data_IF_496413967901
#
_entry.id   IF_496413967901
#
_cell.length_a   1.000
_cell.length_b   1.000
_cell.length_c   1.000
_cell.angle_alpha   90.00
_cell.angle_beta   90.00
_cell.angle_gamma   90.00
#
_symmetry.space_group_name_H-M   'P 1'
#
loop_
_entity.id
_entity.type
_entity.pdbx_description
1 polymer ?
#
# COMPACT_ATOMS: atom_id res chain seq x y z
N UNK A 1 -12.18 10.68 8.82
CA UNK A 1 -12.89 9.49 8.46
C UNK A 1 -12.59 8.37 7.73
N UNK A 2 -12.54 7.47 8.94
CA UNK A 2 -11.59 6.21 8.76
C UNK A 2 -12.44 5.09 7.88
N UNK A 3 -11.95 4.40 7.07
CA UNK A 3 -12.26 3.55 6.42
C UNK A 3 -11.01 2.44 6.30
N UNK A 4 -10.90 1.12 7.31
CA UNK A 4 -11.16 0.64 7.29
C UNK A 4 -9.60 -0.54 6.16
N UNK A 5 -8.59 -0.49 6.29
CA UNK A 5 -7.27 -1.13 5.71
C UNK A 5 -7.48 -2.04 5.52
N UNK A 6 -8.14 -2.66 4.23
CA UNK A 6 -8.27 -4.75 4.13
C UNK A 6 -7.98 -4.87 2.92
N UNK A 7 -6.99 -3.94 2.25
CA UNK A 7 -6.72 -4.09 0.70
C UNK A 7 -5.56 -2.98 0.55
N UNK A 8 -4.30 -3.49 -0.32
CA UNK A 8 -3.51 -2.95 -1.40
C UNK A 8 -3.56 -3.20 -2.96
N UNK A 9 -4.07 -2.53 -3.85
CA UNK A 9 -4.05 -2.98 -5.11
C UNK A 9 -1.96 -1.99 -5.29
N UNK A 10 -1.77 -2.86 -5.92
CA UNK A 10 -0.15 -2.42 -6.82
C UNK A 10 -0.74 -2.43 -8.49
N UNK A 11 -1.93 -2.26 -8.98
CA UNK A 11 -2.40 -2.38 -9.91
C UNK A 11 -1.88 -1.95 -11.41
N UNK A 12 -1.43 -2.56 -12.12
CA UNK A 12 -1.79 -2.87 -13.59
C UNK A 12 -1.32 -2.30 -14.85
N UNK A 13 -1.66 -0.90 -14.97
CA UNK A 13 -0.64 0.04 -15.87
C UNK A 13 0.80 -0.10 -16.72
N UNK A 14 1.29 -0.56 -15.32
CA UNK A 14 2.90 -0.66 -14.99
C UNK A 14 3.35 -1.85 -16.20
N UNK A 15 2.52 -3.05 -16.43
CA UNK A 15 3.41 -4.01 -16.75
C UNK A 15 3.53 -4.02 -18.24
N UNK A 16 2.29 -3.72 -19.01
CA UNK A 16 2.29 -3.53 -20.56
C UNK A 16 3.40 -2.47 -21.11
N UNK A 17 3.39 -1.54 -20.10
CA UNK A 17 3.89 -0.15 -20.54
C UNK A 17 5.93 -0.45 -19.84
N UNK A 18 5.93 -1.12 -19.30
CA UNK A 18 6.91 -1.56 -19.01
C UNK A 18 7.73 -2.57 -19.43
N UNK A 19 7.10 -3.59 -19.89
CA UNK A 19 7.26 -4.83 -20.52
C UNK A 19 7.73 -4.58 -22.46
N UNK A 20 6.93 -3.69 -22.79
CA UNK A 20 6.71 -3.41 -24.01
C UNK A 20 7.53 -2.09 -24.45
N UNK A 21 7.47 -1.27 -23.86
CA UNK A 21 7.77 0.05 -23.91
C UNK A 21 9.30 0.96 -23.14
N UNK A 22 9.44 0.20 -22.30
CA UNK A 22 10.52 0.21 -21.10
C UNK A 22 11.68 -0.36 -21.21
N UNK A 23 12.64 0.05 -21.83
CA UNK A 23 14.35 -0.38 -21.49
C UNK A 23 14.72 0.00 -20.20
N UNK A 24 15.08 -1.01 -19.40
CA UNK A 24 15.62 -0.99 -17.86
C UNK A 24 17.10 0.02 -17.82
N UNK A 25 17.58 0.10 -18.74
CA UNK A 25 18.85 1.21 -18.81
C UNK A 25 17.83 2.88 -18.62
N UNK A 26 16.40 2.63 -19.29
CA UNK A 26 15.94 4.11 -19.00
C UNK A 26 15.26 4.49 -17.64
N UNK A 27 16.27 5.42 -16.58
CA UNK A 27 15.56 5.93 -15.37
C UNK A 27 14.40 6.13 -15.62
N UNK A 28 13.82 5.81 -14.55
CA UNK A 28 12.40 6.27 -13.86
C UNK A 28 12.48 7.40 -13.11
N UNK A 29 11.98 8.64 -13.13
CA UNK A 29 11.69 9.81 -12.13
C UNK A 29 10.51 9.87 -11.75
N UNK A 30 10.42 9.81 -10.25
CA UNK A 30 9.17 9.93 -9.87
C UNK A 30 9.09 11.92 -9.61
N UNK A 31 7.66 12.08 -10.05
CA UNK A 31 7.67 13.22 -10.17
C UNK A 31 8.08 13.98 -8.72
N UNK A 32 6.77 14.18 -8.21
CA UNK A 32 6.89 14.86 -6.63
C UNK A 32 6.41 14.07 -5.57
N UNK A 33 6.80 14.42 -4.34
CA UNK A 33 5.50 14.02 -3.42
C UNK A 33 5.09 15.25 -3.16
N UNK A 34 3.56 15.41 -2.97
CA UNK A 34 2.60 16.81 -3.49
C UNK A 34 0.84 16.33 -2.86
N UNK A 35 0.63 16.82 -2.89
CA UNK A 35 -1.08 17.08 -2.65
C UNK A 35 -2.15 17.55 -3.33
N UNK A 36 -2.54 17.85 -3.60
CA UNK A 36 -4.05 18.58 -4.34
C UNK A 36 -3.94 20.17 -3.60
N UNK A 37 -3.50 20.48 -1.98
CA UNK A 37 -3.57 21.50 -1.46
C UNK A 37 -1.55 22.22 -1.29
N UNK A 38 -1.26 21.33 -1.72
CA UNK A 38 0.15 22.33 -2.41
C UNK A 38 0.88 20.98 -2.94
N UNK A 39 1.27 21.48 -4.20
CA UNK A 39 2.09 20.02 -5.56
C UNK A 39 3.69 19.82 -5.17
N UNK A 40 4.49 20.83 -4.77
CA UNK A 40 5.58 20.54 -4.65
C UNK A 40 6.40 20.94 -2.96
N UNK A 41 6.07 19.79 -2.72
CA UNK A 41 6.85 19.84 -1.14
C UNK A 41 7.97 19.19 -1.27
N UNK A 42 8.00 18.07 -1.97
CA UNK A 42 9.79 17.14 -1.86
C UNK A 42 9.78 16.73 -3.04
N UNK A 43 11.01 16.38 -3.34
CA UNK A 43 11.37 15.63 -5.06
C UNK A 43 12.19 14.66 -4.42
N UNK A 44 12.12 13.62 -5.31
CA UNK A 44 13.26 12.36 -5.15
C UNK A 44 14.17 13.18 -5.86
N UNK A 45 15.62 12.58 -5.03
CA UNK A 45 16.92 12.95 -4.82
C UNK A 45 17.38 12.77 -5.97
N UNK A 46 17.34 11.26 -6.64
CA UNK A 46 17.67 10.55 -7.82
C UNK A 46 16.68 9.98 -8.51
N UNK A 47 17.08 9.49 -9.63
CA UNK A 47 15.92 9.16 -10.46
C UNK A 47 16.62 7.34 -9.82
N UNK A 48 15.33 6.54 -9.94
CA UNK A 48 15.05 5.57 -9.47
C UNK A 48 15.25 5.32 -7.78
N UNK A 49 15.21 6.29 -6.73
CA UNK A 49 15.52 6.49 -5.91
C UNK A 49 14.09 6.87 -4.90
N UNK A 50 13.59 6.20 -4.12
CA UNK A 50 12.86 6.74 -3.09
C UNK A 50 13.20 8.18 -2.26
N UNK A 51 14.10 7.95 -2.45
CA UNK A 51 15.05 9.32 -1.46
C UNK A 51 14.26 10.86 -1.53
N UNK A 52 13.11 10.91 -0.75
CA UNK A 52 12.54 12.31 -0.80
C UNK A 52 13.58 13.42 -0.27
N UNK A 53 13.57 14.53 -0.67
CA UNK A 53 13.92 15.86 -0.30
C UNK A 53 12.67 16.77 0.15
N UNK A 54 12.94 17.75 1.08
CA UNK A 54 12.49 19.21 1.05
C UNK A 54 12.77 20.05 0.23
N UNK A 55 11.24 20.47 -0.76
CA UNK A 55 12.14 21.99 -1.16
C UNK A 55 11.83 22.78 -0.09
N UNK A 56 13.26 23.59 -0.27
CA UNK A 56 13.12 24.87 0.38
C UNK A 56 12.11 25.94 -0.30
N UNK A 57 11.50 26.47 0.68
CA UNK A 57 10.42 27.67 0.08
C UNK A 57 9.30 27.07 -0.24
N UNK A 58 8.78 25.90 -0.09
CA UNK A 58 7.41 25.56 -0.68
C UNK A 58 6.41 25.70 0.35
N UNK A 59 6.77 24.77 1.44
CA UNK A 59 5.97 25.43 2.64
C UNK A 59 6.83 24.79 3.96
N UNK A 60 6.22 25.47 4.58
CA UNK A 60 6.55 25.38 5.93
C UNK A 60 6.76 24.10 6.86
N UNK A 61 7.62 23.23 7.28
CA UNK A 61 7.56 21.95 7.33
C UNK A 61 7.92 21.72 9.32
N UNK A 62 6.74 21.04 9.51
CA UNK A 62 6.36 20.68 10.88
C UNK A 62 6.47 19.21 10.91
N UNK A 63 6.93 18.53 12.16
CA UNK A 63 7.20 16.81 12.04
C UNK A 63 6.75 16.55 13.48
N UNK A 64 5.48 15.66 13.61
CA UNK A 64 4.82 14.94 14.95
C UNK A 64 5.83 13.82 14.96
N UNK A 65 6.49 13.53 15.88
CA UNK A 65 7.45 11.83 16.07
C UNK A 65 6.31 11.12 16.19
N UNK A 66 6.33 10.00 15.65
CA UNK A 66 5.41 8.95 15.57
C UNK A 66 6.29 7.65 16.46
N UNK A 67 5.45 7.27 17.63
CA UNK A 67 5.76 5.87 18.36
C UNK A 67 5.26 4.97 17.68
N UNK A 68 5.78 3.49 17.68
CA UNK A 68 4.82 2.60 16.96
C UNK A 68 3.39 1.64 17.43
N UNK A 69 3.40 2.36 18.74
CA UNK A 69 2.19 2.02 19.57
C UNK A 69 1.25 3.32 19.19
N UNK A 70 1.03 4.56 18.94
CA UNK A 70 0.68 5.65 19.47
C UNK A 70 -0.45 5.71 18.14
N UNK A 71 -2.10 4.80 18.99
CA UNK A 71 -3.11 4.67 18.57
C UNK A 71 -3.42 6.27 19.17
N UNK A 72 -3.23 7.05 19.63
CA UNK A 72 -3.40 8.33 20.60
C UNK A 72 -4.43 8.96 19.63
N UNK A 73 -5.31 9.34 20.09
CA UNK A 73 -6.58 9.09 19.83
C UNK A 73 -6.53 11.08 18.68
N UNK A 74 -7.31 11.20 17.97
CA UNK A 74 -7.37 12.41 17.29
C UNK A 74 -7.39 13.58 17.93
N UNK A 75 -8.34 13.30 19.05
CA UNK A 75 -9.22 14.11 20.02
C UNK A 75 -7.78 15.34 21.07
N UNK A 76 -6.53 14.56 21.26
CA UNK A 76 -5.63 15.72 22.05
C UNK A 76 -5.04 16.61 21.16
N UNK A 77 -6.14 17.31 20.70
CA UNK A 77 -5.51 18.91 20.15
C UNK A 77 -5.27 19.72 20.77
N UNK A 78 -4.47 19.26 21.82
CA UNK A 78 -3.34 19.75 22.78
C UNK A 78 -2.26 19.98 22.44
N UNK A 79 -1.76 20.70 21.57
CA UNK A 79 -0.33 21.14 21.66
C UNK A 79 1.09 19.75 21.15
N UNK A 80 0.91 18.75 20.40
CA UNK A 80 1.64 17.68 20.06
C UNK A 80 3.02 18.66 19.35
N UNK A 81 4.28 18.15 20.39
CA UNK A 81 5.39 18.93 19.58
C UNK A 81 5.52 18.39 19.15
N UNK A 82 5.98 19.40 17.87
CA UNK A 82 6.16 19.44 16.84
C UNK A 82 7.96 20.16 16.46
N UNK A 83 8.85 19.33 15.57
CA UNK A 83 10.14 19.45 15.68
C UNK A 83 10.00 20.00 13.98
N UNK A 84 11.21 20.96 13.72
CA UNK A 84 11.48 21.41 12.55
C UNK A 84 12.47 20.86 12.03
N UNK A 85 12.45 21.43 10.66
CA UNK A 85 13.11 20.84 9.68
C UNK A 85 14.81 20.21 10.12
N UNK A 86 15.48 20.56 10.87
CA UNK A 86 16.61 20.74 11.93
C UNK A 86 16.64 19.80 12.48
N UNK A 87 15.56 19.63 13.47
CA UNK A 87 15.61 18.70 14.89
C UNK A 87 15.56 17.13 14.71
N UNK A 88 14.77 16.95 12.99
CA UNK A 88 14.64 15.80 12.86
C UNK A 88 15.68 14.77 12.86
N UNK A 89 15.59 13.45 13.46
CA UNK A 89 16.66 12.56 13.50
C UNK A 89 16.27 11.42 12.61
N UNK A 90 17.81 10.34 12.17
CA UNK A 90 17.35 9.55 11.34
C UNK A 90 16.77 8.43 12.09
N UNK A 91 16.63 7.34 10.81
CA UNK A 91 15.79 6.29 11.81
C UNK A 91 14.84 6.43 12.25
N UNK A 92 13.94 7.48 12.84
CA UNK A 92 12.85 8.32 12.95
C UNK A 92 11.74 8.40 12.27
N UNK A 93 10.80 7.88 12.96
CA UNK A 93 9.16 8.18 12.41
C UNK A 93 8.52 9.75 12.63
N UNK A 94 7.89 10.09 11.65
CA UNK A 94 7.36 11.00 11.82
C UNK A 94 6.27 11.29 10.95
N UNK A 95 4.62 11.87 11.63
CA UNK A 95 3.84 12.58 10.41
C UNK A 95 3.86 14.06 9.94
N UNK A 96 4.15 14.14 8.91
CA UNK A 96 4.66 15.70 8.41
C UNK A 96 3.02 16.64 8.33
N UNK A 97 4.02 17.90 9.12
CA UNK A 97 2.20 18.98 9.06
C UNK A 97 3.18 20.18 8.23
N UNK A 98 2.24 21.01 7.26
CA UNK A 98 2.36 21.86 6.60
C UNK A 98 2.01 23.32 7.41
N UNK A 99 2.25 24.15 7.07
CA UNK A 99 2.08 25.38 6.99
C UNK A 99 2.19 26.10 5.27
N UNK A 100 1.19 26.60 4.67
CA UNK A 100 1.21 27.00 3.09
C UNK A 100 1.15 28.57 2.85
N UNK A 101 1.49 29.22 1.65
CA UNK A 101 1.15 30.53 1.86
C UNK A 101 -0.19 30.72 0.88
N UNK A 102 -1.20 29.65 0.82
CA UNK A 102 -2.60 29.57 0.51
C UNK A 102 -3.50 29.33 1.32
N UNK A 103 -3.11 29.59 2.96
CA UNK A 103 -3.71 29.30 3.94
C UNK A 103 -3.88 28.43 4.90
N UNK A 104 -3.74 27.22 4.69
CA UNK A 104 -3.59 26.23 5.30
C UNK A 104 -2.38 25.91 6.58
N UNK A 105 -2.80 26.33 8.26
CA UNK A 105 -1.92 26.63 9.19
C UNK A 105 -2.16 25.07 9.57
N UNK A 106 -0.56 24.80 10.14
CA UNK A 106 -0.49 23.06 10.62
C UNK A 106 -1.39 22.18 10.47
N UNK A 107 -1.27 22.28 8.94
CA UNK A 107 -2.42 21.07 9.01
C UNK A 107 -1.59 19.64 8.55
N UNK A 108 -2.09 18.71 9.72
CA UNK A 108 -2.31 17.49 9.24
C UNK A 108 -2.18 16.47 8.11
N UNK A 109 -0.85 16.30 7.60
CA UNK A 109 -1.19 15.48 6.31
C UNK A 109 -1.60 13.79 6.40
N UNK A 110 -1.31 13.10 7.37
CA UNK A 110 -1.46 12.49 8.02
C UNK A 110 -0.36 11.06 6.80
N UNK A 111 0.53 12.09 6.62
CA UNK A 111 1.49 11.07 5.86
C UNK A 111 2.55 10.96 7.22
N UNK A 112 3.09 9.32 6.98
CA UNK A 112 4.30 9.20 8.09
C UNK A 112 5.79 9.04 7.08
N UNK A 113 6.59 9.57 7.32
CA UNK A 113 7.64 9.22 6.99
C UNK A 113 8.53 8.63 7.57
N UNK A 114 9.77 8.39 6.72
CA UNK A 114 11.37 7.98 7.82
C UNK A 114 11.89 9.08 7.49
N UNK A 115 13.01 9.30 8.00
CA UNK A 115 14.46 10.30 7.97
C UNK A 115 15.35 9.06 7.90
N UNK A 116 16.11 9.05 6.63
CA UNK A 116 16.70 7.69 6.45
C UNK A 116 18.20 8.44 5.66
N UNK A 117 18.40 9.87 6.32
CA UNK A 117 19.83 10.30 6.08
C UNK A 117 19.63 11.93 6.10
N UNK A 118 20.69 12.63 5.57
CA UNK A 118 20.74 14.01 4.89
C UNK A 118 21.13 14.04 3.72
N UNK A 119 21.18 15.11 2.76
CA UNK A 119 21.98 15.61 1.76
C UNK A 119 21.76 16.95 1.74
N UNK A 120 23.65 16.91 2.30
CA UNK A 120 24.19 17.86 2.96
C UNK A 120 23.11 18.62 4.21
N UNK A 121 22.88 19.94 4.63
CA UNK A 121 21.84 20.04 6.07
C UNK A 121 20.33 19.61 5.44
N UNK A 122 19.75 19.30 4.58
CA UNK A 122 18.23 18.83 4.53
C UNK A 122 17.83 17.19 4.42
N UNK A 123 17.26 17.06 5.60
CA UNK A 123 16.89 15.65 5.86
C UNK A 123 16.25 14.77 4.59
N UNK A 124 16.78 13.88 4.19
CA UNK A 124 16.00 13.03 3.32
C UNK A 124 15.05 11.73 4.17
N UNK A 125 14.45 11.61 3.30
CA UNK A 125 12.82 10.22 3.93
C UNK A 125 12.35 9.84 2.89
N UNK A 126 12.09 8.78 3.29
CA UNK A 126 11.05 7.97 2.81
C UNK A 126 9.53 8.02 3.32
N UNK A 127 8.74 7.98 2.00
CA UNK A 127 7.12 8.03 2.55
C UNK A 127 6.86 6.19 2.46
N UNK A 128 6.62 6.34 3.70
CA UNK A 128 6.59 4.95 4.76
C UNK A 128 4.52 4.56 4.35
N UNK A 129 3.87 5.36 4.75
CA UNK A 129 2.49 5.34 4.30
C UNK A 129 1.33 6.73 4.75
N UNK A 130 -0.09 6.35 4.99
CA UNK A 130 -1.12 7.35 5.91
C UNK A 130 -1.04 6.45 6.78
N UNK A 131 -1.31 7.44 8.01
CA UNK A 131 -2.20 7.13 9.50
C UNK A 131 -3.26 6.49 9.46
N UNK A 132 -3.07 5.03 9.86
CA UNK A 132 -4.51 4.03 9.54
C UNK A 132 -4.29 3.47 8.43
N UNK A 133 -3.19 3.58 7.53
CA UNK A 133 -3.60 2.92 6.41
C UNK A 133 -2.40 1.75 6.11
N UNK A 134 -2.61 0.84 7.00
CA UNK A 134 -1.94 -0.87 7.68
C UNK A 134 -3.09 -2.32 7.44
N UNK A 135 -2.54 -2.85 6.69
CA UNK A 135 -2.83 -4.55 7.31
C UNK A 135 -2.69 -4.86 8.49
N UNK A 136 -4.17 -4.52 9.52
CA UNK A 136 -3.95 -6.11 10.54
C UNK A 136 -5.23 -6.67 10.89
N UNK A 137 -4.90 -7.75 11.08
CA UNK A 137 -5.81 -9.04 11.48
C UNK A 137 -6.20 -9.06 13.35
N UNK A 138 -5.02 -8.71 13.59
CA UNK A 138 -5.03 -8.52 15.56
C UNK A 138 -4.25 -6.81 15.73
N UNK A 139 -3.67 -7.25 16.10
CA UNK A 139 -2.38 -6.19 16.97
C UNK A 139 -1.49 -5.84 16.12
N UNK A 140 -1.05 -6.29 14.72
CA UNK A 140 -0.20 -6.35 14.17
C UNK A 140 -0.14 -4.71 13.19
N UNK A 141 0.81 -4.07 12.93
CA UNK A 141 0.51 -3.23 12.01
C UNK A 141 1.82 -3.36 11.08
N UNK A 142 1.02 -3.90 9.93
CA UNK A 142 1.76 -4.20 8.34
C UNK A 142 1.49 -3.09 7.61
N UNK A 143 2.82 -2.26 7.00
CA UNK A 143 2.26 -1.41 5.99
C UNK A 143 2.17 -1.62 4.60
N UNK A 144 1.84 -0.77 3.47
CA UNK A 144 1.97 -1.24 2.17
C UNK A 144 3.16 -1.28 1.95
N UNK A 145 4.18 -0.45 2.46
CA UNK A 145 5.61 -0.20 1.85
C UNK A 145 6.24 -1.39 2.26
N UNK A 146 6.03 -2.14 3.64
CA UNK A 146 7.00 -3.44 4.09
C UNK A 146 6.65 -4.79 3.25
N UNK A 147 4.93 -4.76 2.99
CA UNK A 147 4.35 -5.93 2.10
C UNK A 147 4.95 -5.84 0.85
N UNK A 148 5.48 -4.37 -0.14
CA UNK A 148 5.54 -4.34 -1.39
C UNK A 148 6.95 -4.49 -0.94
N UNK A 149 8.20 -4.39 -0.14
CA UNK A 149 9.41 -4.59 -0.26
C UNK A 149 9.34 -5.96 -0.17
N UNK A 150 8.90 -6.90 0.75
CA UNK A 150 8.84 -8.36 1.06
C UNK A 150 8.08 -9.04 -0.01
N UNK A 151 7.29 -8.43 -0.52
CA UNK A 151 6.61 -9.52 -2.02
C UNK A 151 7.27 -9.24 -3.00
N UNK A 152 8.25 -8.06 -3.53
CA UNK A 152 8.75 -7.89 -4.79
C UNK A 152 10.19 -8.54 -4.21
N UNK A 153 10.71 -8.67 -3.11
CA UNK A 153 12.10 -9.66 -2.92
C UNK A 153 11.82 -11.16 -3.15
N UNK A 154 10.64 -11.47 -2.46
CA UNK A 154 10.20 -13.20 -2.85
C UNK A 154 9.86 -13.61 -4.55
N UNK A 155 9.20 -12.72 -4.86
CA UNK A 155 8.51 -12.91 -6.12
C UNK A 155 9.98 -12.69 -7.56
N UNK A 156 11.01 -11.87 -7.17
CA UNK A 156 11.92 -11.86 -8.06
C UNK A 156 13.05 -13.06 -7.83
N UNK A 157 12.62 -13.29 -6.44
CA UNK A 157 13.47 -15.18 -6.45
C UNK A 157 12.97 -16.22 -7.37
N UNK A 158 11.45 -15.88 -7.93
CA UNK A 158 10.60 -16.86 -8.98
C UNK A 158 10.34 -16.57 -10.17
N UNK A 159 11.27 -14.90 -10.81
CA UNK A 159 11.27 -14.60 -11.68
C UNK A 159 11.18 -15.21 -12.60
N UNK A 160 12.03 -16.78 -12.84
CA UNK A 160 11.58 -17.56 -14.00
C UNK A 160 10.33 -18.75 -13.67
N UNK A 161 9.70 -18.53 -13.12
CA UNK A 161 8.62 -19.45 -12.81
C UNK A 161 7.33 -18.47 -12.85
N UNK A 162 7.60 -17.05 -13.27
CA UNK A 162 6.51 -16.21 -13.95
C UNK A 162 7.04 -15.84 -15.19
N UNK A 163 5.83 -15.74 -16.20
CA UNK A 163 6.46 -15.57 -17.65
C UNK A 163 6.50 -13.92 -18.14
N UNK A 164 6.33 -13.19 -16.80
CA UNK A 164 6.23 -11.79 -16.89
C UNK A 164 6.89 -10.95 -16.09
N UNK A 165 7.67 -9.82 -16.69
CA UNK A 165 8.89 -8.96 -15.79
C UNK A 165 8.18 -8.64 -14.89
N UNK A 166 7.40 -8.48 -14.18
CA UNK A 166 6.94 -7.88 -12.73
C UNK A 166 5.28 -8.95 -12.52
N UNK A 167 5.09 -10.07 -12.08
CA UNK A 167 3.92 -10.45 -11.58
C UNK A 167 3.31 -9.78 -10.36
N UNK A 168 1.48 -9.13 -10.84
CA UNK A 168 0.44 -8.64 -10.68
C UNK A 168 0.08 -8.92 -9.62
N UNK A 169 -0.13 -8.66 -8.09
CA UNK A 169 -0.26 -9.26 -7.13
C UNK A 169 -1.19 -7.72 -6.39
N UNK A 170 -2.20 -8.64 -5.54
CA UNK A 170 -2.62 -8.10 -4.46
C UNK A 170 -2.97 -8.77 -3.03
N UNK A 171 -2.72 -7.91 -1.75
CA UNK A 171 -3.14 -8.24 -0.46
C UNK A 171 -4.00 -7.83 0.21
N UNK A 172 -4.83 -8.85 0.61
CA UNK A 172 -6.00 -8.46 1.79
C UNK A 172 -6.33 -9.28 2.64
N UNK A 173 -6.87 -9.16 3.31
CA UNK A 173 -7.31 -9.88 4.80
C UNK A 173 -8.16 -10.90 4.34
N UNK A 174 -8.38 -12.35 4.92
CA UNK A 174 -9.54 -12.83 4.48
C UNK A 174 -9.28 -13.66 6.19
N UNK A 175 -10.66 -13.61 6.91
CA UNK A 175 -10.80 -14.05 8.15
C UNK A 175 -9.38 -13.41 9.02
N UNK A 176 -8.77 -14.65 9.39
CA UNK A 176 -7.57 -14.47 10.29
C UNK A 176 -6.25 -14.60 9.83
N UNK A 177 -6.11 -14.43 8.00
CA UNK A 177 -5.08 -14.49 7.03
C UNK A 177 -4.71 -13.32 6.64
N UNK A 178 -3.54 -13.02 6.20
CA UNK A 178 -3.23 -12.46 5.08
C UNK A 178 -3.17 -13.29 3.88
N UNK A 179 -3.80 -12.85 2.97
CA UNK A 179 -4.11 -13.64 1.39
C UNK A 179 -3.18 -12.81 0.36
N UNK A 180 -2.34 -12.99 -0.31
CA UNK A 180 -1.50 -12.96 -1.16
C UNK A 180 -2.04 -13.11 -2.64
N UNK A 181 -2.86 -12.28 -3.06
CA UNK A 181 -3.57 -12.81 -5.15
C UNK A 181 -2.27 -12.46 -5.70
N UNK A 182 -1.70 -13.52 -6.62
CA UNK A 182 -1.17 -13.25 -7.75
C UNK A 182 -1.88 -13.24 -8.82
N UNK A 183 -1.34 -12.84 -10.27
CA UNK A 183 -1.98 -13.09 -11.61
C UNK A 183 -0.86 -13.94 -12.35
N UNK A 184 -1.39 -15.29 -12.67
CA UNK A 184 -0.32 -16.24 -13.59
C UNK A 184 -1.40 -16.18 -15.24
N UNK A 185 -0.11 -16.65 -16.25
CA UNK A 185 -0.75 -16.86 -17.49
C UNK A 185 -1.38 -17.93 -17.55
N UNK A 186 -2.64 -18.62 -18.51
CA UNK A 186 -3.37 -18.95 -18.38
C UNK A 186 -2.73 -20.27 -18.89
N UNK A 187 -1.65 -20.71 -19.74
CA UNK A 187 -1.11 -21.66 -19.74
C UNK A 187 -0.52 -22.57 -18.41
N UNK A 188 -0.18 -21.56 -17.56
CA UNK A 188 0.32 -21.82 -16.44
C UNK A 188 -0.78 -22.73 -14.99
N UNK A 189 -1.84 -22.14 -15.63
CA UNK A 189 -2.95 -22.41 -14.71
C UNK A 189 -3.32 -23.99 -14.65
N UNK A 190 -3.34 -24.63 -15.88
CA UNK A 190 -3.37 -26.00 -16.42
C UNK A 190 -2.49 -26.89 -15.36
N UNK A 191 -1.17 -26.25 -15.07
CA UNK A 191 -0.26 -27.62 -14.16
C UNK A 191 -0.66 -26.86 -12.50
N UNK A 192 -2.08 -27.12 -12.05
CA UNK A 192 -2.27 -27.30 -10.56
C UNK A 192 -1.82 -27.50 -9.50
N UNK A 193 -0.63 -29.20 -10.04
CA UNK A 193 0.16 -29.61 -8.72
C UNK A 193 1.31 -28.95 -8.68
N UNK A 194 1.85 -27.84 -10.17
CA UNK A 194 3.15 -27.17 -9.69
C UNK A 194 2.50 -25.84 -9.41
N UNK A 195 1.34 -25.35 -9.14
CA UNK A 195 1.21 -24.65 -8.58
C UNK A 195 0.90 -24.13 -7.49
N UNK A 196 0.49 -25.47 -6.51
CA UNK A 196 0.29 -25.39 -5.53
C UNK A 196 1.25 -25.70 -4.62
N UNK A 197 2.16 -26.49 -5.47
CA UNK A 197 3.91 -26.40 -4.76
C UNK A 197 4.58 -25.75 -4.46
N UNK A 198 4.35 -24.06 -5.62
CA UNK A 198 5.18 -23.18 -5.56
C UNK A 198 3.94 -22.61 -4.26
N UNK A 199 2.90 -22.32 -4.92
CA UNK A 199 2.09 -21.51 -3.26
C UNK A 199 2.32 -21.65 -2.55
N UNK A 200 2.58 -23.26 -1.80
CA UNK A 200 3.36 -23.45 -0.36
C UNK A 200 5.01 -22.94 -0.03
N UNK A 201 5.64 -23.05 -0.80
CA UNK A 201 6.60 -22.06 -0.83
C UNK A 201 6.87 -21.38 -0.49
N UNK A 202 5.74 -20.13 -1.49
CA UNK A 202 5.81 -18.69 -1.34
C UNK A 202 5.26 -18.40 -0.22
N UNK A 203 4.28 -19.16 0.46
CA UNK A 203 3.24 -18.74 1.78
C UNK A 203 4.07 -19.14 3.04
N UNK A 204 5.05 -20.10 3.06
CA UNK A 204 5.94 -19.96 3.68
C UNK A 204 6.94 -18.81 4.09
N UNK A 205 7.47 -18.65 2.55
CA UNK A 205 8.83 -17.36 2.54
C UNK A 205 8.11 -16.08 3.24
N UNK A 206 6.79 -16.25 2.87
CA UNK A 206 6.16 -14.95 3.29
C UNK A 206 5.58 -14.60 4.68
N UNK A 207 5.57 -15.86 5.01
CA UNK A 207 5.43 -16.03 6.84
C UNK A 207 6.46 -15.40 7.57
N UNK A 208 7.81 -16.21 7.20
CA UNK A 208 9.38 -16.14 7.36
C UNK A 208 9.83 -14.33 7.49
N UNK A 209 9.31 -13.63 6.30
CA UNK A 209 9.91 -12.10 6.10
C UNK A 209 8.71 -11.65 6.71
N UNK A 210 7.72 -11.56 6.78
CA UNK A 210 6.81 -11.00 7.55
C UNK A 210 6.88 -10.78 9.49
N UNK A 211 7.48 -11.94 9.48
CA UNK A 211 8.09 -12.19 11.47
C UNK A 211 9.49 -11.40 11.53
N UNK A 212 10.10 -12.09 10.54
CA UNK A 212 11.68 -10.94 10.21
C UNK A 212 11.74 -9.28 10.62
N UNK A 213 10.83 -9.04 9.67
CA UNK A 213 10.64 -7.64 9.41
C UNK A 213 9.53 -6.64 10.72
N UNK A 214 8.06 -7.87 11.20
CA UNK A 214 7.56 -6.99 12.27
C UNK A 214 7.66 -7.92 13.23
N UNK A 215 8.11 -7.79 14.70
CA UNK A 215 8.38 -8.55 15.75
C UNK A 215 6.51 -8.33 16.14
N UNK A 216 5.61 -8.05 16.06
CA UNK A 216 4.22 -7.83 16.53
C UNK A 216 3.29 -8.59 15.52
N UNK A 217 3.52 -8.93 14.24
CA UNK A 217 3.15 -10.10 13.52
C UNK A 217 3.68 -11.38 13.22
N UNK A 218 5.02 -11.10 14.17
CA UNK A 218 5.41 -12.43 15.02
C UNK A 218 5.22 -12.92 15.91
N UNK A 219 4.53 -12.18 17.28
CA UNK A 219 4.18 -12.72 18.57
C UNK A 219 2.71 -12.56 18.12
N UNK A 220 1.99 -12.33 16.93
CA UNK A 220 0.17 -12.36 16.90
C UNK A 220 0.61 -13.91 16.24
N UNK A 221 1.22 -13.74 15.72
CA UNK A 221 1.51 -15.65 15.10
C UNK A 221 1.63 -16.53 15.98
N UNK A 222 2.42 -16.52 16.35
CA UNK A 222 3.08 -17.55 17.58
C UNK A 222 2.11 -17.10 18.16
N UNK A 223 1.56 -16.10 19.15
CA UNK A 223 -0.20 -16.44 19.91
C UNK A 223 -1.24 -17.35 19.04
N UNK A 224 -0.98 -17.48 18.23
CA UNK A 224 -2.09 -17.75 17.04
C UNK A 224 -3.64 -17.26 16.87
N UNK A 225 -3.09 -16.24 16.85
CA UNK A 225 -4.35 -14.93 16.49
C UNK A 225 -3.86 -15.07 15.23
N UNK A 226 -3.38 -14.80 14.30
CA UNK A 226 -2.94 -14.91 13.25
C UNK A 226 -2.73 -16.00 12.15
N UNK A 227 -3.26 -16.77 11.39
CA UNK A 227 -3.03 -17.97 10.50
C UNK A 227 -1.75 -17.26 9.78
N UNK A 228 -1.16 -18.61 8.82
CA UNK A 228 -0.09 -18.77 7.91
C UNK A 228 -0.89 -17.92 6.78
N UNK A 229 -0.51 -17.08 6.16
CA UNK A 229 -0.75 -16.56 5.37
C UNK A 229 -0.96 -17.38 3.80
N UNK A 230 -2.16 -16.66 2.70
CA UNK A 230 -2.54 -17.94 1.50
C UNK A 230 -2.17 -17.62 0.25
N UNK A 231 -1.91 -18.29 -0.49
CA UNK A 231 -1.56 -17.60 -1.96
C UNK A 231 -2.66 -18.13 -2.81
N UNK A 232 -3.37 -16.88 -3.53
CA UNK A 232 -4.54 -17.15 -4.07
C UNK A 232 -4.40 -17.18 -6.01
N UNK A 233 -4.07 -18.14 -6.19
CA UNK A 233 -3.65 -17.88 -7.86
C UNK A 233 -5.19 -17.15 -8.59
N UNK A 234 -4.85 -16.16 -9.57
CA UNK A 234 -5.65 -15.15 -10.20
C UNK A 234 -5.30 -15.44 -12.12
N UNK A 235 -6.38 -15.68 -12.76
CA UNK A 235 -6.76 -15.64 -14.11
C UNK A 235 -5.65 -14.64 -13.96
N UNK A 236 -5.26 -14.68 -15.43
CA UNK A 236 -4.74 -13.45 -16.53
C UNK A 236 -5.77 -12.14 -16.76
N UNK A 237 -5.05 -11.26 -16.29
CA UNK A 237 -5.83 -9.97 -16.54
C UNK A 237 -6.55 -9.78 -15.19
N UNK A 238 -7.53 -10.32 -13.81
CA UNK A 238 -8.09 -10.46 -13.06
C UNK A 238 -8.21 -9.05 -12.56
N UNK A 239 -7.17 -8.78 -11.56
CA UNK A 239 -6.63 -7.58 -11.46
C UNK A 239 -6.40 -6.39 -12.11
N UNK A 240 -5.97 -7.07 -13.88
CA UNK A 240 -5.80 -5.45 -14.54
C UNK A 240 -7.17 -5.28 -14.91
N UNK A 241 -7.72 -5.78 -16.10
CA UNK A 241 -9.00 -5.31 -16.40
C UNK A 241 -10.01 -5.58 -15.42
N UNK A 242 -9.91 -6.51 -14.78
CA UNK A 242 -11.19 -6.97 -14.07
C UNK A 242 -11.55 -5.99 -13.23
N UNK A 243 -11.27 -5.84 -12.27
CA UNK A 243 -10.99 -4.58 -11.25
C UNK A 243 -11.61 -2.99 -11.78
N UNK A 244 -10.78 -2.79 -13.13
CA UNK A 244 -10.43 -1.66 -13.35
C UNK A 244 -12.14 -1.59 -14.57
N UNK A 245 -12.37 -2.48 -15.06
CA UNK A 245 -13.87 -2.71 -15.81
C UNK A 245 -15.10 -2.10 -14.92
N UNK A 246 -14.97 -3.06 -13.52
CA UNK A 246 -15.46 -2.83 -12.54
C UNK A 246 -16.01 -1.63 -11.35
N UNK A 247 -14.48 -0.91 -11.86
CA UNK A 247 -14.43 0.25 -11.34
C UNK A 247 -15.24 1.16 -12.33
N UNK A 248 -15.00 1.00 -13.60
CA UNK A 248 -15.35 2.12 -14.57
C UNK A 248 -16.97 1.41 -15.20
N UNK A 249 -17.57 0.56 -14.91
CA UNK A 249 -18.54 0.25 -15.46
C UNK A 249 -20.20 1.21 -14.37
N UNK A 250 -20.42 2.10 -15.11
CA UNK A 250 -21.54 3.23 -14.48
C UNK A 250 -22.85 2.13 -13.29
N UNK A 251 -22.90 1.19 -13.95
CA UNK A 251 -24.12 0.70 -13.23
C UNK A 251 -23.71 -0.44 -12.07
N UNK A 252 -22.14 -0.24 -11.82
CA UNK A 252 -21.96 -0.65 -10.85
C UNK A 252 -20.83 -0.35 -10.10
N UNK A 253 -20.09 0.85 -10.31
CA UNK A 253 -19.78 2.07 -10.03
C UNK A 253 -20.82 2.47 -9.53
N UNK A 254 -21.40 2.77 -8.68
CA UNK A 254 -22.70 3.60 -8.03
C UNK A 254 -22.26 4.84 -8.28
N UNK A 255 -23.03 5.99 -9.05
CA UNK A 255 -23.33 7.30 -9.86
C UNK A 255 -22.86 7.74 -8.67
N UNK A 256 -21.86 8.57 -8.53
CA UNK A 256 -21.69 10.27 -7.89
C UNK A 256 -22.28 11.13 -8.68
N UNK A 257 -23.81 11.39 -8.57
CA UNK A 257 -24.43 12.20 -9.58
C UNK A 257 -24.78 13.67 -8.19
N UNK A 258 -24.64 14.90 -8.72
CA UNK A 258 -23.90 15.96 -8.05
C UNK A 258 -25.42 16.49 -7.80
N UNK A 259 -25.61 15.98 -6.53
CA UNK A 259 -26.30 17.04 -5.05
C UNK A 259 -26.56 16.12 -3.70
N UNK A 260 -25.52 16.04 -3.12
CA UNK A 260 -25.59 15.60 -2.05
C UNK A 260 -24.69 16.70 -0.81
N UNK A 261 -25.00 18.29 -1.23
CA UNK A 261 -24.81 18.93 -0.06
C UNK A 261 -25.24 18.46 1.38
N UNK A 262 -24.45 17.75 1.79
CA UNK A 262 -24.78 18.17 3.73
C UNK A 262 -24.44 16.85 4.28
N UNK A 263 -24.21 15.44 4.16
CA UNK A 263 -23.88 14.41 4.58
C UNK A 263 -22.52 14.02 3.95
N UNK A 264 -21.03 13.93 4.53
CA UNK A 264 -19.22 13.75 4.09
C UNK A 264 -19.66 12.56 5.34
N UNK A 265 -20.12 11.59 4.83
CA UNK A 265 -19.63 10.37 5.52
C UNK A 265 -20.14 8.86 5.21
N UNK A 266 -20.47 8.74 3.82
CA UNK A 266 -20.85 7.30 3.28
C UNK A 266 -20.02 7.21 2.12
N UNK A 267 -18.98 6.27 2.22
CA UNK A 267 -17.98 5.28 2.31
C UNK A 267 -18.34 4.28 0.71
N UNK A 268 -17.42 3.86 0.03
CA UNK A 268 -17.42 2.92 -0.80
C UNK A 268 -15.92 2.21 -1.11
N UNK A 269 -15.66 1.35 0.11
CA UNK A 269 -14.87 0.28 0.16
C UNK A 269 -15.16 -1.30 -1.31
N UNK A 270 -13.33 -0.98 -1.57
CA UNK A 270 -14.02 -2.51 -2.72
C UNK A 270 -13.42 -3.57 -1.77
N UNK A 271 -14.41 -4.45 -1.09
CA UNK A 271 -13.87 -5.50 -0.52
C UNK A 271 -13.53 -6.89 -1.47
N UNK A 272 -12.14 -7.17 -1.82
CA UNK A 272 -11.90 -8.65 -2.24
C UNK A 272 -12.59 -9.96 -1.14
N UNK A 273 -13.18 -10.70 -1.26
CA UNK A 273 -13.42 -11.78 -0.53
C UNK A 273 -13.36 -13.27 -1.22
N UNK A 274 -12.61 -14.18 -0.78
CA UNK A 274 -12.56 -15.43 -1.58
C UNK A 274 -13.80 -15.86 -1.26
N UNK A 275 -14.33 -16.71 -1.92
CA UNK A 275 -15.78 -18.12 -1.95
C UNK A 275 -15.08 -19.12 -1.64
N UNK A 276 -15.83 -19.62 -0.52
CA UNK A 276 -15.50 -20.95 -0.68
C UNK A 276 -15.35 -21.98 -0.80
N UNK A 277 -15.40 -22.28 -2.10
CA UNK A 277 -15.71 -23.14 -2.88
C UNK A 277 -14.89 -23.73 -4.43
N UNK A 278 -14.44 -22.19 -4.74
CA UNK A 278 -13.73 -22.42 -5.91
C UNK A 278 -12.48 -21.81 -6.06
N UNK A 279 -11.84 -21.23 -5.16
CA UNK A 279 -10.24 -20.00 -5.27
C UNK A 279 -10.68 -18.88 -6.24
N UNK A 280 -11.84 -18.22 -6.03
CA UNK A 280 -12.39 -17.16 -7.45
C UNK A 280 -12.49 -16.34 -6.15
N UNK A 281 -11.94 -14.51 -6.26
CA UNK A 281 -12.23 -13.40 -5.80
C UNK A 281 -13.42 -13.18 -6.20
N UNK A 282 -14.25 -12.10 -5.31
CA UNK A 282 -15.54 -11.43 -5.05
C UNK A 282 -15.14 -10.19 -5.39
N UNK A 283 -15.37 -9.19 -5.72
CA UNK A 283 -15.70 -7.65 -5.69
C UNK A 283 -17.09 -7.62 -5.49
N UNK A 284 -16.52 -7.39 -4.06
CA UNK A 284 -18.14 -6.05 -2.96
C UNK A 284 -17.89 -5.53 -3.06
N UNK A 285 -19.12 -4.58 -3.72
CA UNK A 285 -19.12 -3.02 -2.78
C UNK A 285 -20.27 -3.39 -2.17
N UNK A 286 -20.04 -2.74 -0.54
CA UNK A 286 -21.13 -2.66 0.22
C UNK A 286 -22.60 -3.16 -0.40
N UNK A 287 -23.32 -3.84 -0.28
CA UNK A 287 -25.04 -4.36 -0.96
C UNK A 287 -25.04 -4.74 -2.09
N UNK A 288 -24.16 -5.32 -2.77
CA UNK A 288 -24.01 -5.89 -4.46
C UNK A 288 -23.30 -7.18 -4.50
N UNK A 289 -23.95 -8.08 -4.72
CA UNK A 289 -23.46 -9.27 -4.81
C UNK A 289 -23.22 -9.73 -6.31
N UNK A 290 -21.61 -9.58 -7.05
CA UNK A 290 -22.17 -9.95 -8.31
C UNK A 290 -20.68 -10.94 -8.45
N UNK A 291 -21.26 -11.72 -9.63
CA UNK A 291 -20.41 -13.44 -9.70
C UNK A 291 -19.75 -12.88 -11.19
N UNK A 292 -18.48 -12.89 -11.37
CA UNK A 292 -18.05 -12.94 -12.40
C UNK A 292 -17.54 -14.27 -13.02
N UNK A 293 -18.28 -14.79 -14.25
CA UNK A 293 -18.10 -16.28 -14.60
C UNK A 293 -16.64 -16.62 -15.48
#
# INVERSE_FOLDING_TARGET
MYMSSNYICVCSFKRKLLSTYWDPKVPIYPYVYGMSEHHRIAVPLKPNSYDLIPQPRSVFYEFIEVEDDDEKDEDDEQTLESFELHQVEEGKRYEVVFTTYDGLYRYRTQDIIKIVGRYYSLPTWHLIGRRGQYLSVSNEHVTELELREIINSILREYEKEFTSVSPQYSVFIDKSSYVLSIEVDDEKQDNKDQLKQIGKELSTKLDEKLKESNEDYKTCREKKKISSPTILWLKYNTLTTGIRDFRLDPNKSGSINSKAQKDNQLKSQMILKRKKDNDTIKFVKENIVLQVN
#
